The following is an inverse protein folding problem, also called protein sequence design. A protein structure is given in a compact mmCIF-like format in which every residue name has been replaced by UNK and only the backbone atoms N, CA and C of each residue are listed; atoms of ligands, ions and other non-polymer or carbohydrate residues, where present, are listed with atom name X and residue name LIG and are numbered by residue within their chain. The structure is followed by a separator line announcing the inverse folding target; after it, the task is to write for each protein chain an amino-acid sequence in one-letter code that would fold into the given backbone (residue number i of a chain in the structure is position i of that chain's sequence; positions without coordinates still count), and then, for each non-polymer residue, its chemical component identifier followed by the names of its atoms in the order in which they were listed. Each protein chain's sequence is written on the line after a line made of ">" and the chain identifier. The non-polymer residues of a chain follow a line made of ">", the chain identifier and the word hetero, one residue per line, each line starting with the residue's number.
data_IF_406506575018
#
_entry.id   IF_406506575018
#
_cell.length_a   1.000
_cell.length_b   1.000
_cell.length_c   1.000
_cell.angle_alpha   90.00
_cell.angle_beta   90.00
_cell.angle_gamma   90.00
#
_symmetry.space_group_name_H-M   'P 1'
#
loop_
_entity.id
_entity.type
_entity.pdbx_description
1 polymer ?
#
# COMPACT_ATOMS: atom_id res chain seq x y z
N UNK A 1 12.07 -1.66 9.88
CA UNK A 1 12.71 -3.06 9.97
C UNK A 1 13.26 -3.44 10.89
N UNK A 2 12.86 -4.76 11.95
CA UNK A 2 13.61 -4.81 13.16
C UNK A 2 14.76 -4.91 12.95
N UNK A 3 15.59 -4.28 13.93
CA UNK A 3 16.97 -5.31 13.94
C UNK A 3 17.25 -6.28 15.03
N UNK A 4 18.09 -7.30 15.24
CA UNK A 4 17.77 -8.02 16.27
C UNK A 4 18.29 -7.60 17.41
N UNK A 5 18.61 -6.45 17.53
CA UNK A 5 19.28 -5.37 19.08
C UNK A 5 17.25 -5.51 19.64
N UNK A 6 16.39 -5.16 18.99
CA UNK A 6 15.35 -4.63 19.14
C UNK A 6 14.29 -5.86 19.43
N UNK A 7 15.03 -7.03 18.89
CA UNK A 7 13.74 -7.95 19.32
C UNK A 7 14.06 -9.18 20.42
N UNK A 8 15.33 -8.18 21.12
CA UNK A 8 15.61 -8.70 22.63
C UNK A 8 14.46 -8.72 23.66
N UNK A 9 13.62 -7.55 23.27
CA UNK A 9 12.68 -7.40 24.08
C UNK A 9 11.18 -8.27 23.91
N UNK A 10 11.05 -8.79 22.78
CA UNK A 10 9.78 -9.69 22.67
C UNK A 10 10.33 -11.17 22.69
N UNK A 11 11.72 -11.65 22.37
CA UNK A 11 12.06 -12.84 22.15
C UNK A 11 13.65 -12.46 23.24
N UNK A 12 13.08 -13.43 24.64
CA UNK A 12 14.33 -13.63 25.32
C UNK A 12 15.63 -14.66 24.84
N UNK A 13 15.09 -15.36 23.89
CA UNK A 13 15.96 -16.12 23.46
C UNK A 13 16.63 -15.47 22.83
N UNK A 14 16.67 -14.50 22.27
CA UNK A 14 18.07 -14.18 21.43
C UNK A 14 18.68 -12.91 21.87
N UNK A 15 19.30 -13.59 22.78
CA UNK A 15 20.07 -12.84 23.90
C UNK A 15 21.67 -12.09 23.17
N UNK A 16 22.34 -11.69 24.23
CA UNK A 16 23.04 -11.38 23.96
C UNK A 16 24.87 -12.25 22.96
N UNK A 17 24.45 -13.57 23.03
CA UNK A 17 25.03 -14.27 22.92
C UNK A 17 25.15 -14.67 21.72
N UNK A 18 23.89 -15.07 20.78
CA UNK A 18 23.28 -15.32 19.92
C UNK A 18 23.32 -13.84 19.10
N UNK A 19 23.29 -12.41 19.57
CA UNK A 19 23.71 -11.09 19.01
C UNK A 19 25.37 -11.46 18.58
N UNK A 20 26.33 -11.43 19.43
CA UNK A 20 27.37 -11.55 19.31
C UNK A 20 28.04 -12.53 18.08
N UNK A 21 27.62 -13.62 18.22
CA UNK A 21 28.00 -14.89 16.80
C UNK A 21 26.94 -14.42 16.11
N UNK A 22 26.11 -13.75 15.75
CA UNK A 22 25.35 -13.18 14.25
C UNK A 22 25.66 -12.05 13.92
N UNK A 23 26.68 -11.05 15.03
CA UNK A 23 27.53 -9.95 14.56
C UNK A 23 28.83 -10.32 14.27
N UNK A 24 29.24 -11.44 14.12
CA UNK A 24 30.28 -11.83 13.81
C UNK A 24 30.54 -12.62 12.46
N UNK A 25 29.44 -12.76 12.01
CA UNK A 25 28.97 -13.05 10.90
C UNK A 25 28.45 -12.44 9.94
N UNK A 26 28.38 -11.01 10.48
CA UNK A 26 28.08 -10.07 9.58
C UNK A 26 26.45 -9.56 9.57
N UNK A 27 25.95 -10.41 10.76
CA UNK A 27 24.20 -10.55 10.65
C UNK A 27 23.53 -9.09 11.54
N UNK A 28 23.46 -8.34 11.15
CA UNK A 28 22.54 -7.54 12.28
C UNK A 28 21.06 -7.46 12.35
N UNK A 29 20.60 -7.51 11.27
CA UNK A 29 18.80 -7.79 10.72
C UNK A 29 18.63 -9.17 10.51
N UNK A 30 17.02 -8.90 10.72
CA UNK A 30 16.58 -10.34 9.85
C UNK A 30 16.55 -10.99 8.77
N UNK A 31 16.23 -9.88 8.17
CA UNK A 31 16.98 -9.62 6.48
C UNK A 31 18.17 -9.88 6.15
N UNK A 32 19.05 -9.76 6.33
CA UNK A 32 20.47 -10.43 6.73
C UNK A 32 20.58 -11.66 6.68
N UNK A 33 19.64 -12.11 7.40
CA UNK A 33 19.38 -14.06 7.89
C UNK A 33 18.85 -14.51 6.43
N UNK A 34 17.97 -13.70 5.31
CA UNK A 34 17.92 -14.18 4.21
C UNK A 34 18.68 -14.03 3.01
N UNK A 35 19.83 -13.50 3.48
CA UNK A 35 21.18 -13.50 2.29
C UNK A 35 21.92 -14.38 2.73
N UNK A 36 22.20 -14.63 3.92
CA UNK A 36 23.21 -16.29 4.99
C UNK A 36 22.66 -17.35 3.85
N UNK A 37 23.82 -18.25 3.95
CA UNK A 37 23.65 -19.59 3.96
C UNK A 37 23.45 -19.90 5.33
N UNK A 38 21.89 -20.56 5.48
CA UNK A 38 21.50 -21.32 6.59
C UNK A 38 22.01 -22.28 6.98
N UNK A 39 22.71 -23.30 6.00
CA UNK A 39 23.32 -24.68 6.56
C UNK A 39 24.79 -24.08 7.14
N UNK A 40 25.52 -23.34 6.49
CA UNK A 40 27.04 -22.78 7.21
C UNK A 40 26.71 -22.21 8.38
N UNK A 41 25.70 -21.39 8.52
CA UNK A 41 25.21 -20.47 9.99
C UNK A 41 25.25 -21.63 10.85
N UNK A 42 24.41 -22.78 10.40
CA UNK A 42 24.15 -24.25 11.69
C UNK A 42 25.79 -25.03 12.09
N UNK A 43 26.28 -25.13 11.14
CA UNK A 43 27.26 -25.70 10.87
C UNK A 43 28.68 -25.07 12.21
N UNK A 44 28.60 -23.48 11.96
CA UNK A 44 29.68 -22.43 12.62
C UNK A 44 29.02 -22.60 14.30
N UNK A 45 27.34 -22.64 14.46
CA UNK A 45 26.67 -22.61 15.17
C UNK A 45 27.28 -23.97 16.47
N UNK A 46 27.46 -25.38 15.59
CA UNK A 46 27.86 -26.13 15.96
C UNK A 46 29.48 -26.45 16.68
N UNK A 47 29.86 -25.43 16.35
CA UNK A 47 31.59 -25.81 17.07
C UNK A 47 31.36 -24.73 17.95
N UNK A 48 30.77 -24.07 18.67
CA UNK A 48 30.33 -23.03 19.89
C UNK A 48 30.12 -23.75 20.73
N UNK A 49 30.80 -23.49 22.24
CA UNK A 49 30.50 -24.15 23.61
C UNK A 49 28.65 -23.83 24.44
N UNK A 50 27.89 -23.00 23.48
CA UNK A 50 26.29 -22.35 22.77
C UNK A 50 25.60 -22.85 22.12
N UNK A 51 26.12 -24.59 21.40
CA UNK A 51 25.29 -24.73 20.15
C UNK A 51 23.98 -25.14 20.17
N UNK A 52 23.01 -25.18 21.17
CA UNK A 52 21.86 -25.32 21.44
C UNK A 52 21.43 -24.39 21.60
N UNK A 53 21.91 -23.33 22.51
CA UNK A 53 21.21 -21.96 22.46
C UNK A 53 21.66 -21.01 21.32
N UNK A 54 22.23 -21.40 20.31
CA UNK A 54 22.83 -20.78 19.18
C UNK A 54 21.35 -21.19 18.28
N UNK A 55 21.55 -22.61 18.05
CA UNK A 55 20.15 -23.50 16.87
C UNK A 55 18.99 -22.93 17.51
N UNK A 56 18.51 -22.67 18.68
CA UNK A 56 17.32 -22.17 19.30
C UNK A 56 17.18 -20.92 18.51
N UNK A 57 18.26 -19.85 18.81
CA UNK A 57 18.02 -18.48 18.46
C UNK A 57 17.84 -18.36 16.48
N UNK A 58 18.77 -19.42 16.51
CA UNK A 58 18.19 -19.12 14.46
C UNK A 58 16.80 -19.87 14.13
N UNK A 59 16.61 -20.51 15.03
CA UNK A 59 15.25 -21.12 14.52
C UNK A 59 14.04 -20.36 15.46
N UNK A 60 14.27 -19.45 16.40
CA UNK A 60 13.35 -18.41 16.54
C UNK A 60 13.42 -17.39 15.34
N UNK A 61 14.53 -16.86 15.13
CA UNK A 61 14.88 -16.13 13.98
C UNK A 61 14.10 -16.34 12.55
N UNK A 62 13.80 -17.69 12.15
CA UNK A 62 13.16 -18.48 11.63
C UNK A 62 11.87 -18.16 11.42
N UNK A 63 11.06 -18.58 12.37
CA UNK A 63 10.15 -18.72 13.04
C UNK A 63 9.18 -16.96 12.75
N UNK A 64 9.92 -16.04 13.54
CA UNK A 64 9.97 -14.80 12.89
C UNK A 64 9.75 -14.64 12.00
N UNK A 65 10.76 -14.74 10.53
CA UNK A 65 10.62 -14.67 9.14
C UNK A 65 9.32 -15.12 9.06
N UNK A 66 9.22 -17.03 9.18
CA UNK A 66 7.94 -17.30 8.60
C UNK A 66 6.49 -16.92 9.13
N UNK A 67 6.73 -16.38 10.22
CA UNK A 67 5.48 -15.17 10.70
C UNK A 67 5.40 -13.95 9.92
N UNK A 68 6.52 -13.32 9.34
CA UNK A 68 6.56 -11.99 8.99
C UNK A 68 6.26 -12.24 7.36
N UNK A 69 6.47 -13.47 6.33
CA UNK A 69 6.40 -13.88 5.37
C UNK A 69 4.86 -14.31 4.87
N UNK A 70 4.19 -13.67 3.65
CA UNK A 70 2.91 -14.07 3.17
C UNK A 70 3.28 -15.84 3.45
N UNK A 71 2.05 -16.31 3.53
CA UNK A 71 1.92 -17.60 3.50
C UNK A 71 2.35 -18.32 1.59
N UNK A 72 2.89 -19.15 1.31
CA UNK A 72 2.94 -20.03 -0.25
C UNK A 72 1.90 -20.43 -0.34
N UNK A 73 1.08 -19.49 -1.49
CA UNK A 73 -0.05 -20.01 -1.87
C UNK A 73 0.21 -20.86 -3.47
N UNK A 74 -0.53 -21.99 -3.18
CA UNK A 74 -0.44 -22.38 -4.67
C UNK A 74 -1.69 -21.98 -5.91
N UNK A 75 -1.16 -22.48 -7.16
CA UNK A 75 -2.46 -21.73 -8.49
C UNK A 75 -3.77 -21.74 -7.99
N UNK A 76 -4.15 -23.13 -7.07
CA UNK A 76 -5.42 -23.15 -6.91
C UNK A 76 -6.23 -21.81 -5.75
N UNK A 77 -5.55 -21.65 -4.67
CA UNK A 77 -5.70 -20.84 -3.68
C UNK A 77 -5.74 -19.47 -4.44
N UNK A 78 -4.78 -18.97 -5.10
CA UNK A 78 -4.60 -17.39 -6.17
C UNK A 78 -5.64 -17.87 -7.16
N UNK A 79 -6.20 -18.78 -7.48
CA UNK A 79 -7.51 -18.36 -8.53
C UNK A 79 -8.92 -18.25 -7.55
N UNK A 80 -8.74 -19.14 -6.30
CA UNK A 80 -10.00 -19.01 -5.23
C UNK A 80 -9.93 -17.54 -4.78
N UNK A 81 -9.08 -17.05 -4.22
CA UNK A 81 -8.40 -15.41 -4.18
C UNK A 81 -9.39 -14.54 -5.31
N UNK A 82 -8.87 -15.26 -6.20
CA UNK A 82 -9.07 -14.07 -7.54
C UNK A 82 -10.55 -14.16 -7.54
N UNK A 83 -11.43 -15.39 -7.13
CA UNK A 83 -12.46 -15.01 -7.91
C UNK A 83 -13.45 -14.66 -6.22
N UNK A 84 -13.04 -14.73 -5.38
CA UNK A 84 -13.59 -14.22 -4.14
C UNK A 84 -13.37 -12.61 -3.82
N UNK A 85 -12.46 -12.34 -3.66
CA UNK A 85 -12.03 -10.71 -3.45
C UNK A 85 -11.38 -9.97 -4.42
N UNK A 86 -11.05 -10.17 -5.55
CA UNK A 86 -10.88 -8.94 -6.72
C UNK A 86 -11.96 -8.92 -7.52
N UNK A 87 -12.78 -7.81 -6.82
CA UNK A 87 -13.82 -7.55 -7.15
C UNK A 87 -13.44 -5.97 -8.47
N UNK A 88 -14.15 -5.41 -8.97
CA UNK A 88 -13.86 -4.42 -10.28
C UNK A 88 -14.50 -3.22 -9.42
N UNK A 89 -14.23 -1.86 -9.02
CA UNK A 89 -14.80 -1.02 -9.21
C UNK A 89 -15.14 -0.07 -10.49
N UNK A 90 -15.87 0.33 -10.98
CA UNK A 90 -16.34 0.63 -12.29
C UNK A 90 -16.06 2.65 -11.54
N UNK A 91 -15.11 3.10 -12.24
CA UNK A 91 -14.45 4.29 -12.48
C UNK A 91 -15.61 5.62 -12.58
N UNK A 92 -16.58 5.05 -13.33
CA UNK A 92 -17.87 5.53 -13.57
C UNK A 92 -17.76 6.69 -15.23
N UNK A 93 -17.01 6.17 -15.50
CA UNK A 93 -16.07 6.73 -17.40
C UNK A 93 -15.80 5.53 -18.14
N UNK A 94 -17.77 5.51 -18.88
CA UNK A 94 -17.28 3.57 -19.94
C UNK A 94 -16.46 3.91 -20.49
N UNK A 95 -15.53 4.39 -21.51
CA UNK A 95 -14.27 4.38 -21.97
C UNK A 95 -13.18 3.68 -21.17
N UNK A 96 -12.83 4.27 -20.09
CA UNK A 96 -11.98 3.57 -18.97
C UNK A 96 -12.40 2.31 -18.69
N UNK A 97 -13.62 2.42 -18.24
CA UNK A 97 -14.20 1.22 -17.25
C UNK A 97 -14.07 -0.25 -18.71
N UNK A 98 -14.30 0.47 -19.90
CA UNK A 98 -14.21 -0.91 -20.72
C UNK A 98 -12.99 -1.14 -21.31
N UNK A 99 -12.03 -0.07 -21.10
CA UNK A 99 -10.15 -0.68 -20.76
C UNK A 99 -9.54 -1.38 -20.04
N UNK A 100 -10.33 -1.26 -18.93
CA UNK A 100 -9.83 -1.96 -17.66
C UNK A 100 -10.46 -3.03 -17.25
N UNK A 101 -11.45 -3.25 -18.61
CA UNK A 101 -12.33 -4.66 -17.80
C UNK A 101 -13.32 -4.39 -16.85
N UNK A 102 -14.05 -3.53 -16.95
CA UNK A 102 -15.01 -3.23 -16.30
C UNK A 102 -14.62 -2.03 -14.66
N UNK A 103 -13.32 -1.77 -14.81
CA UNK A 103 -13.12 -0.91 -13.97
C UNK A 103 -11.86 -0.87 -13.10
N UNK A 104 -11.51 -0.07 -11.96
CA UNK A 104 -9.81 -0.37 -10.89
C UNK A 104 -10.40 -1.99 -10.47
N UNK A 105 -9.43 -2.17 -10.38
CA UNK A 105 -9.55 -4.03 -9.45
C UNK A 105 -9.29 -3.60 -8.35
N UNK A 106 -9.90 -4.10 -7.32
CA UNK A 106 -9.47 -4.25 -5.76
C UNK A 106 -8.61 -5.52 -5.80
N UNK A 107 -7.75 -5.31 -4.61
CA UNK A 107 -6.16 -6.22 -4.76
C UNK A 107 -5.39 -5.50 -5.45
N UNK A 108 -5.17 -4.35 -6.17
CA UNK A 108 -4.26 -4.08 -7.13
C UNK A 108 -4.03 -2.30 -7.14
N UNK A 109 -3.13 -1.74 -7.40
CA UNK A 109 -2.28 -0.76 -7.75
C UNK A 109 -2.45 -0.64 -8.94
N UNK A 110 -3.20 0.92 -9.40
CA UNK A 110 -3.69 1.31 -11.18
C UNK A 110 -3.36 2.69 -11.15
N UNK A 111 -2.30 2.88 -12.11
CA UNK A 111 -1.27 4.01 -12.18
C UNK A 111 -1.93 4.62 -13.38
N UNK A 112 -2.19 6.05 -13.12
CA UNK A 112 -2.87 7.04 -13.94
C UNK A 112 -1.50 7.87 -14.79
N UNK A 113 -0.70 7.75 -15.79
CA UNK A 113 0.00 8.07 -16.15
C UNK A 113 -0.10 9.38 -17.25
N UNK A 114 0.29 10.78 -17.66
CA UNK A 114 -0.11 11.31 -18.29
C UNK A 114 0.63 12.77 -18.44
N UNK A 115 1.27 13.57 -19.55
CA UNK A 115 1.29 15.03 -18.95
C UNK A 115 0.48 15.75 -18.17
N UNK A 116 0.80 16.67 -17.65
CA UNK A 116 0.19 17.91 -16.77
C UNK A 116 -1.26 18.42 -17.68
N UNK A 117 -2.22 18.45 -16.45
CA UNK A 117 -3.47 18.45 -17.16
C UNK A 117 -4.04 17.75 -18.21
N UNK A 118 -3.64 16.21 -18.42
CA UNK A 118 -4.66 15.34 -19.18
C UNK A 118 -5.49 14.38 -18.63
N UNK A 119 -6.12 15.00 -17.45
CA UNK A 119 -7.53 14.45 -17.14
C UNK A 119 -7.41 13.70 -15.59
N UNK A 120 -6.24 13.47 -15.54
CA UNK A 120 -6.19 12.52 -14.45
C UNK A 120 -6.82 12.73 -13.20
N UNK A 121 -6.81 14.13 -12.57
CA UNK A 121 -7.39 14.56 -11.29
C UNK A 121 -8.88 14.46 -11.70
N UNK A 122 -9.33 14.37 -12.60
CA UNK A 122 -11.11 14.00 -13.32
C UNK A 122 -11.16 12.94 -12.80
N UNK A 123 -10.23 11.88 -13.49
CA UNK A 123 -10.57 10.64 -13.48
C UNK A 123 -10.68 10.16 -11.92
N UNK A 124 -9.75 10.49 -11.19
CA UNK A 124 -9.63 10.35 -9.81
C UNK A 124 -10.91 10.78 -8.99
N UNK A 125 -11.01 12.30 -9.18
CA UNK A 125 -12.54 12.53 -8.67
C UNK A 125 -13.68 11.57 -8.81
N UNK A 126 -13.75 11.50 -10.37
CA UNK A 126 -14.93 10.60 -11.00
C UNK A 126 -15.41 9.35 -10.20
N UNK A 127 -13.94 8.21 -10.12
CA UNK A 127 -13.77 7.18 -9.66
C UNK A 127 -14.10 7.48 -8.15
N UNK A 128 -13.63 8.14 -6.98
CA UNK A 128 -13.93 8.79 -5.92
C UNK A 128 -15.35 8.42 -5.62
N UNK A 129 -15.88 9.67 -6.92
CA UNK A 129 -17.41 9.82 -6.33
C UNK A 129 -18.22 8.12 -6.76
N UNK A 130 -17.74 7.50 -7.38
CA UNK A 130 -18.73 6.38 -8.01
C UNK A 130 -18.46 5.69 -6.88
N UNK A 131 -17.31 4.94 -6.31
CA UNK A 131 -16.91 4.41 -5.26
C UNK A 131 -17.13 4.20 -4.06
N UNK A 132 -17.39 5.87 -3.84
CA UNK A 132 -18.15 6.46 -2.75
C UNK A 132 -19.96 6.54 -1.98
N UNK A 133 -20.04 6.04 -3.06
CA UNK A 133 -21.77 5.76 -3.25
C UNK A 133 -21.78 4.44 -2.08
N UNK A 134 -20.88 3.73 -2.09
CA UNK A 134 -21.51 2.51 -1.33
C UNK A 134 -20.06 2.27 -0.57
N UNK A 135 -19.18 2.67 -0.84
CA UNK A 135 -17.75 1.94 0.19
C UNK A 135 -17.08 3.66 0.25
N UNK A 136 -16.47 3.59 1.82
CA UNK A 136 -15.24 4.34 2.28
C UNK A 136 -14.15 4.54 1.48
N UNK A 137 -13.55 5.74 0.98
CA UNK A 137 -12.54 6.02 -0.01
C UNK A 137 -11.77 7.34 0.64
N UNK A 138 -10.40 7.02 0.93
CA UNK A 138 -9.36 7.54 1.38
C UNK A 138 -8.92 8.40 0.08
N UNK A 139 -8.36 9.57 -0.07
CA UNK A 139 -8.38 10.73 -1.15
C UNK A 139 -6.65 11.44 -0.29
N UNK A 140 -5.71 11.02 -0.78
CA UNK A 140 -4.59 11.90 -0.58
C UNK A 140 -4.53 13.06 -1.47
N UNK A 141 -4.65 14.13 -0.83
CA UNK A 141 -4.50 15.06 -2.14
C UNK A 141 -3.38 15.79 -1.85
N UNK A 142 -1.99 15.34 -3.13
CA UNK A 142 -0.91 16.25 -2.83
C UNK A 142 -0.68 17.37 -3.60
N UNK A 143 -1.61 18.03 -4.45
CA UNK A 143 -1.58 18.87 -5.33
C UNK A 143 -2.15 20.46 -5.02
N UNK A 144 -3.13 20.16 -3.81
CA UNK A 144 -4.38 20.79 -3.62
C UNK A 144 -5.59 20.53 -4.36
N UNK A 145 -5.77 19.57 -5.30
CA UNK A 145 -6.52 19.67 -6.80
C UNK A 145 -7.95 18.90 -6.49
N UNK A 146 -8.30 18.41 -5.40
CA UNK A 146 -9.23 18.31 -4.87
C UNK A 146 -10.31 19.12 -4.47
N UNK A 147 -11.35 18.79 -5.66
CA UNK A 147 -12.90 19.70 -5.19
C UNK A 147 -14.34 18.71 -4.88
N UNK A 148 -14.67 19.20 -3.96
CA UNK A 148 -16.14 18.64 -3.70
C UNK A 148 -17.06 19.19 -4.89
N UNK A 149 -16.78 20.57 -5.31
CA UNK A 149 -17.76 20.64 -6.39
C UNK A 149 -18.13 19.62 -7.64
N UNK A 150 -16.59 19.74 -7.92
CA UNK A 150 -16.61 18.54 -9.11
C UNK A 150 -17.32 17.49 -8.60
N UNK A 151 -16.90 16.30 -7.45
CA UNK A 151 -17.79 15.23 -7.31
C UNK A 151 -19.27 15.83 -6.99
N UNK A 152 -19.81 16.75 -6.17
CA UNK A 152 -21.07 17.35 -6.43
C UNK A 152 -21.69 17.45 -7.91
N UNK A 153 -21.09 18.12 -8.78
CA UNK A 153 -21.50 17.67 -9.98
C UNK A 153 -21.76 16.66 -11.09
N UNK A 154 -20.37 15.64 -10.56
CA UNK A 154 -20.53 14.68 -11.23
C UNK A 154 -21.69 13.70 -10.30
N UNK A 155 -22.44 13.41 -9.79
CA UNK A 155 -23.28 13.29 -9.00
C UNK A 155 -24.35 13.92 -9.30
N UNK A 156 -24.57 15.11 -10.04
CA UNK A 156 -26.37 15.69 -10.25
C UNK A 156 -26.10 15.00 -11.60
N UNK A 157 -24.69 15.25 -12.51
CA UNK A 157 -25.02 14.31 -13.68
C UNK A 157 -26.29 13.11 -13.46
N UNK A 158 -25.56 12.05 -12.77
CA UNK A 158 -25.28 10.64 -12.83
C UNK A 158 -27.57 10.58 -12.32
N UNK A 159 -27.89 11.83 -11.78
CA UNK A 159 -29.07 11.34 -10.72
C UNK A 159 -30.06 11.98 -11.44
N UNK A 160 -30.97 11.53 -12.57
CA UNK A 160 -32.54 11.39 -12.68
C UNK A 160 -33.39 12.00 -11.68
N UNK A 161 -34.14 13.23 -11.93
CA UNK A 161 -34.74 14.04 -10.92
C UNK A 161 -35.87 13.24 -10.38
N UNK A 162 -35.36 12.38 -9.19
CA UNK A 162 -36.36 12.30 -8.20
C UNK A 162 -36.28 13.04 -7.00
N UNK A 163 -36.88 14.47 -6.78
CA UNK A 163 -36.77 15.49 -6.01
C UNK A 163 -35.25 16.62 -4.99
N UNK A 164 -35.22 17.01 -5.09
CA UNK A 164 -34.21 17.76 -4.67
C UNK A 164 -33.86 18.12 -3.50
N UNK A 165 -35.02 17.43 -2.42
CA UNK A 165 -34.38 16.67 -1.01
C UNK A 165 -33.58 15.38 -1.39
N UNK A 166 -33.68 14.33 -1.77
CA UNK A 166 -33.54 13.14 -1.75
C UNK A 166 -31.75 13.33 -2.66
N UNK A 167 -31.92 14.23 -3.58
CA UNK A 167 -30.22 14.22 -4.31
C UNK A 167 -29.43 14.81 -3.16
N UNK A 168 -30.03 16.06 -2.33
CA UNK A 168 -29.04 16.41 -1.12
C UNK A 168 -28.67 14.81 -0.22
N UNK A 169 -29.80 14.50 0.19
CA UNK A 169 -29.28 13.36 0.72
C UNK A 169 -27.79 12.25 0.57
N UNK A 170 -28.41 12.18 -0.88
CA UNK A 170 -27.31 11.52 -1.36
C UNK A 170 -26.03 12.10 -1.57
N UNK A 171 -26.00 13.38 -1.65
CA UNK A 171 -24.74 14.24 -2.30
C UNK A 171 -24.18 13.79 -0.79
N UNK A 172 -24.57 14.34 0.93
CA UNK A 172 -24.33 14.19 1.85
C UNK A 172 -23.30 12.76 2.28
N UNK A 173 -24.44 12.12 1.86
CA UNK A 173 -23.79 10.57 2.07
C UNK A 173 -22.51 10.16 1.17
N UNK A 174 -22.50 10.51 0.19
CA UNK A 174 -21.15 10.22 -0.49
C UNK A 174 -19.90 10.98 0.21
N UNK A 175 -20.17 12.08 0.31
CA UNK A 175 -19.47 13.21 1.00
C UNK A 175 -19.06 12.46 1.92
N UNK A 176 -20.13 12.33 2.78
CA UNK A 176 -18.98 11.46 4.24
C UNK A 176 -18.31 10.25 3.97
N UNK A 177 -18.38 9.58 2.87
CA UNK A 177 -17.44 8.22 2.52
C UNK A 177 -16.34 8.87 2.14
N UNK A 178 -16.24 10.07 1.88
CA UNK A 178 -14.65 10.37 1.26
C UNK A 178 -14.21 11.41 2.46
N UNK A 179 -12.83 10.27 2.62
CA UNK A 179 -12.03 11.61 3.52
C UNK A 179 -11.06 11.81 3.21
N UNK A 180 -10.45 13.03 2.76
CA UNK A 180 -9.74 13.45 1.95
C UNK A 180 -8.81 13.63 3.03
N UNK A 181 -7.17 13.88 2.74
CA UNK A 181 -6.01 14.35 3.49
C UNK A 181 -5.41 14.65 2.37
N UNK A 182 -4.30 15.85 2.93
CA UNK A 182 -4.07 17.18 2.09
C UNK A 182 -2.38 16.85 2.84
N UNK A 183 -1.46 16.23 1.82
CA UNK A 183 0.06 15.73 2.19
C UNK A 183 0.87 16.36 1.27
N UNK A 184 1.71 17.19 1.38
CA UNK A 184 2.46 18.14 1.02
C UNK A 184 4.20 17.57 0.69
N UNK A 185 4.50 16.46 1.75
CA UNK A 185 5.74 15.69 1.47
C UNK A 185 5.57 13.90 1.94
N UNK A 186 6.60 13.27 0.97
CA UNK A 186 6.69 11.85 0.64
C UNK A 186 6.51 11.44 2.39
N UNK A 187 7.15 11.89 3.31
CA UNK A 187 7.50 11.55 4.54
C UNK A 187 6.05 11.35 5.25
N UNK A 188 5.63 12.59 5.22
CA UNK A 188 3.86 12.75 6.11
C UNK A 188 2.88 11.67 4.74
N UNK A 189 3.35 11.29 3.80
CA UNK A 189 2.32 10.25 3.12
C UNK A 189 2.68 8.74 3.40
N UNK A 190 3.86 8.63 3.63
CA UNK A 190 4.19 7.46 4.60
C UNK A 190 3.71 6.84 6.01
N UNK A 191 3.69 8.13 6.61
CA UNK A 191 3.35 8.51 8.09
C UNK A 191 1.32 8.01 7.51
N UNK A 192 1.01 8.84 6.85
CA UNK A 192 -0.70 8.36 6.48
C UNK A 192 -0.64 6.99 6.20
N UNK A 193 0.20 6.61 5.19
CA UNK A 193 -0.01 5.16 4.49
C UNK A 193 0.44 3.86 6.48
N UNK A 194 1.10 4.40 7.06
CA UNK A 194 1.41 3.45 8.14
C UNK A 194 0.46 3.40 8.77
N UNK A 195 -0.45 4.83 9.08
CA UNK A 195 -1.72 4.76 10.24
C UNK A 195 -2.39 4.10 9.34
N UNK A 196 -2.89 4.16 8.11
CA UNK A 196 -3.80 3.46 7.55
C UNK A 196 -3.72 1.87 7.66
N UNK A 197 -2.23 1.20 7.78
CA UNK A 197 -1.76 -0.13 7.61
C UNK A 197 -2.11 -0.70 8.92
N UNK A 198 -1.91 0.18 10.03
CA UNK A 198 -2.51 0.01 11.50
C UNK A 198 -4.20 -0.10 11.83
N UNK A 199 -4.70 0.97 11.22
CA UNK A 199 -6.64 0.97 11.32
C UNK A 199 -6.89 -0.32 10.38
N UNK A 200 -6.79 -0.81 9.20
CA UNK A 200 -6.81 -1.87 8.83
C UNK A 200 -6.94 -3.39 9.42
N UNK A 201 -5.79 -2.94 9.82
CA UNK A 201 -5.42 -4.55 10.59
C UNK A 201 -6.22 -4.52 11.77
N UNK A 202 -6.92 -3.72 11.94
CA UNK A 202 -7.53 -3.88 13.84
C UNK A 202 -8.41 -3.34 13.15
N UNK A 203 -9.34 -3.68 11.83
CA UNK A 203 -10.60 -3.70 11.17
C UNK A 203 -11.29 -5.15 11.01
N UNK A 204 -10.24 -6.26 10.74
CA UNK A 204 -10.25 -7.63 10.06
C UNK A 204 -11.54 -8.31 11.15
N UNK A 205 -12.42 -7.69 11.78
CA UNK A 205 -13.45 -8.65 12.22
C UNK A 205 -14.68 -7.45 12.52
N UNK A 206 -15.19 -6.00 11.86
CA UNK A 206 -16.32 -5.44 11.91
C UNK A 206 -16.75 -5.20 10.91
N UNK A 207 -17.81 -6.06 10.78
CA UNK A 207 -18.62 -5.87 8.84
C UNK A 207 -19.79 -4.40 8.98
N UNK A 208 -18.42 -2.92 9.42
CA UNK A 208 -18.92 -1.95 9.49
C UNK A 208 -18.22 -1.30 8.74
N UNK A 209 -18.70 -0.44 7.35
CA UNK A 209 -17.92 -0.04 6.26
C UNK A 209 -16.61 -0.11 6.23
N UNK A 210 -15.94 -0.98 5.38
CA UNK A 210 -14.72 -0.96 5.06
C UNK A 210 -14.45 -0.06 4.05
N UNK A 211 -13.32 0.64 4.42
CA UNK A 211 -12.34 1.32 3.40
C UNK A 211 -12.00 0.52 2.23
N UNK A 212 -12.59 1.38 0.93
CA UNK A 212 -12.21 -0.17 -0.61
C UNK A 212 -11.24 0.81 -1.37
N UNK A 213 -11.64 2.00 -1.52
CA UNK A 213 -10.25 2.70 -2.73
C UNK A 213 -9.54 3.73 -1.53
N UNK A 214 -8.25 3.59 -1.42
CA UNK A 214 -7.00 4.65 -1.98
C UNK A 214 -6.73 5.59 -3.32
N UNK A 215 -6.83 6.10 -2.90
CA UNK A 215 -6.46 7.55 -4.02
C UNK A 215 -5.06 8.67 -3.71
N UNK A 216 -4.25 8.41 -4.48
CA UNK A 216 -3.31 9.80 -4.38
C UNK A 216 -2.92 10.41 -5.36
N UNK A 217 -3.10 11.65 -5.37
CA UNK A 217 -3.44 12.64 -6.39
C UNK A 217 -2.64 13.97 -6.29
N UNK A 218 -1.24 13.77 -6.35
CA UNK A 218 -0.62 12.89 -7.64
C UNK A 218 0.40 12.54 -6.80
N UNK A 219 1.44 11.41 -7.04
CA UNK A 219 2.54 10.85 -6.35
C UNK A 219 3.48 11.66 -7.12
N UNK A 220 3.39 12.29 -8.37
CA UNK A 220 4.34 13.33 -9.04
C UNK A 220 5.29 14.39 -8.23
N UNK A 221 4.10 15.14 -7.67
CA UNK A 221 4.41 16.52 -6.48
C UNK A 221 5.68 16.56 -5.58
N UNK A 222 5.02 14.94 -4.53
CA UNK A 222 5.90 14.78 -3.58
C UNK A 222 7.21 14.49 -3.85
N UNK A 223 7.65 13.21 -5.26
CA UNK A 223 8.64 12.99 -5.09
C UNK A 223 9.99 14.05 -5.91
N UNK A 224 9.25 14.87 -7.19
CA UNK A 224 9.63 16.08 -8.04
C UNK A 224 11.00 16.76 -7.08
N UNK A 225 10.90 17.17 -5.96
CA UNK A 225 11.63 17.64 -4.95
C UNK A 225 12.46 16.86 -4.74
N UNK A 226 12.51 15.09 -5.01
CA UNK A 226 13.49 14.65 -4.13
C UNK A 226 14.07 13.81 -5.33
N UNK A 227 13.47 13.69 -6.42
CA UNK A 227 14.39 13.29 -7.45
C UNK A 227 14.81 14.40 -8.44
N UNK A 228 16.18 14.56 -7.53
CA UNK A 228 16.98 15.44 -8.64
C UNK A 228 17.61 14.42 -9.63
N UNK A 229 18.64 14.80 -10.62
CA UNK A 229 18.68 14.18 -11.69
C UNK A 229 19.76 12.88 -11.22
N UNK A 230 20.32 12.88 -10.25
CA UNK A 230 21.24 11.49 -9.74
C UNK A 230 20.66 11.23 -8.53
N UNK A 231 19.55 11.15 -8.18
CA UNK A 231 19.09 10.65 -5.93
C UNK A 231 18.82 9.32 -6.24
N UNK A 232 20.26 8.49 -5.66
CA UNK A 232 19.36 6.81 -5.41
C UNK A 232 18.20 7.24 -4.44
N UNK A 233 18.52 8.02 -3.39
CA UNK A 233 17.42 8.36 -2.35
C UNK A 233 16.18 8.30 -2.91
N UNK A 234 15.90 9.29 -4.48
CA UNK A 234 14.37 9.69 -4.77
C UNK A 234 13.99 7.98 -5.16
N UNK A 235 14.85 7.38 -6.26
CA UNK A 235 14.37 6.11 -6.17
C UNK A 235 14.09 5.01 -5.29
N UNK A 236 14.82 4.74 -4.48
CA UNK A 236 14.52 4.14 -3.29
C UNK A 236 13.48 5.03 -2.47
N UNK A 237 12.71 6.02 -2.08
CA UNK A 237 11.95 6.18 -1.94
C UNK A 237 10.80 5.90 -2.64
N UNK A 238 10.50 6.31 -4.01
CA UNK A 238 9.70 5.65 -4.67
C UNK A 238 9.11 4.15 -5.01
N UNK A 239 10.34 3.17 -4.35
CA UNK A 239 10.32 1.93 -4.75
C UNK A 239 9.61 1.29 -3.56
N UNK A 240 9.91 2.27 -2.39
CA UNK A 240 9.15 1.88 -0.80
C UNK A 240 7.85 1.91 -0.71
N UNK A 241 7.37 3.11 -1.54
CA UNK A 241 6.20 3.96 -1.40
C UNK A 241 5.17 2.84 -2.31
N UNK A 242 5.93 2.30 -3.67
CA UNK A 242 5.26 1.65 -4.62
C UNK A 242 4.97 0.24 -3.66
N UNK A 243 6.22 -0.24 -3.06
CA UNK A 243 5.75 -1.41 -1.77
C UNK A 243 5.08 -1.42 -1.52
N UNK A 244 4.75 -0.56 -0.56
CA UNK A 244 3.50 0.06 0.63
C UNK A 244 2.31 0.34 -0.17
N UNK A 245 2.21 0.74 -1.15
CA UNK A 245 0.92 0.68 -1.96
C UNK A 245 0.36 -0.35 -2.55
N UNK A 246 1.42 -1.23 -2.84
CA UNK A 246 0.67 -2.77 -3.04
C UNK A 246 0.36 -3.66 -2.25
N UNK A 247 1.57 -3.56 -1.25
CA UNK A 247 1.04 -3.78 -0.37
C UNK A 247 -0.34 -4.14 0.81
N UNK A 248 -0.24 -2.99 1.05
CA UNK A 248 -1.61 -2.22 1.48
C UNK A 248 -2.70 -3.09 0.61
N UNK A 249 -2.83 -2.69 -1.01
CA UNK A 249 -3.49 -3.48 -1.99
C UNK A 249 -3.78 -4.85 -1.46
N UNK A 250 -3.12 -5.33 -1.69
CA UNK A 250 -3.07 -6.89 -1.78
C UNK A 250 -3.68 -7.38 -0.43
N UNK A 251 -2.94 -7.31 0.65
CA UNK A 251 -3.09 -7.54 1.66
C UNK A 251 -4.59 -7.08 2.31
N UNK A 252 -4.77 -6.12 2.03
CA UNK A 252 -6.83 -5.14 2.76
C UNK A 252 -7.68 -5.22 1.57
N UNK A 253 -7.26 -5.85 0.32
CA UNK A 253 -8.72 -5.63 -0.53
C UNK A 253 -8.84 -4.74 -0.98
N UNK A 254 -7.67 -3.66 -0.61
CA UNK A 254 -8.20 -2.38 -1.11
C UNK A 254 -7.62 -2.13 -2.84
N UNK A 255 -8.76 -1.17 -3.32
CA UNK A 255 -8.23 -0.81 -4.98
C UNK A 255 -7.30 0.52 -4.06
N UNK A 256 -6.20 0.81 -5.25
CA UNK A 256 -5.68 1.72 -4.79
C UNK A 256 -5.20 2.37 -6.71
N UNK A 257 -5.66 3.32 -6.28
CA UNK A 257 -5.43 4.58 -7.65
C UNK A 257 -4.37 5.67 -7.25
N UNK A 258 -3.64 5.96 -8.53
CA UNK A 258 -2.16 6.43 -8.83
C UNK A 258 -2.19 7.04 -9.88
N UNK A 259 -2.04 9.13 -9.59
CA UNK A 259 -1.84 9.79 -10.15
C UNK A 259 -0.10 10.36 -10.54
N UNK A 260 0.15 9.97 -11.61
CA UNK A 260 1.93 10.66 -12.17
C UNK A 260 1.18 11.71 -13.45
N UNK A 261 1.99 13.03 -13.01
CA UNK A 261 2.40 13.89 -14.39
C UNK A 261 3.72 13.73 -14.80
N UNK A 262 4.15 12.98 -15.84
CA UNK A 262 4.88 12.93 -16.68
C UNK A 262 5.58 14.89 -16.73
N UNK A 263 6.99 14.97 -16.55
CA UNK A 263 7.17 16.26 -17.01
C UNK A 263 8.69 15.72 -17.71
N UNK A 264 9.19 14.65 -17.80
CA UNK A 264 10.01 14.05 -18.68
C UNK A 264 10.87 12.53 -18.90
N UNK A 265 10.88 12.38 -20.29
CA UNK A 265 10.94 10.92 -20.52
C UNK A 265 11.75 9.71 -19.75
N UNK A 266 11.79 9.73 -18.66
CA UNK A 266 12.34 8.85 -17.34
C UNK A 266 11.34 8.41 -16.45
N UNK A 267 10.33 8.59 -16.49
CA UNK A 267 9.74 7.59 -15.29
C UNK A 267 9.08 6.08 -15.96
N UNK A 268 9.84 5.73 -15.52
CA UNK A 268 10.01 3.38 -15.87
C UNK A 268 9.88 3.19 -14.83
N UNK A 269 8.33 3.10 -14.32
CA UNK A 269 8.56 3.06 -12.50
C UNK A 269 8.58 1.06 -12.52
N UNK A 270 8.71 -0.12 -13.46
CA UNK A 270 9.45 -0.86 -13.14
C UNK A 270 10.43 -1.55 -14.49
N UNK A 271 11.60 -1.54 -14.16
CA UNK A 271 12.39 -3.04 -14.73
C UNK A 271 13.54 -3.20 -13.18
#
# INVERSE_FOLDING_TARGET
>A
MARLANLETEYPVLDSTVRNFCASHGIFSVEDFLIHDLYMLAAFAEQNDSSERLKEGIAQVLSIIDDMHQPWLNGMELLEDAKRNKHVFPTGIQGIDLLLGDGIRVGQLTELVGPSSSGKTQVCLRTASNVARNHMVLYLDTGNSFSPQCIAYFLGKTISPSSAQAKNQFLQKVMSNISCHSVFDIFAMFDVLHQLESYLRCQDGRGCCQMRLLIVDSISSLISPVLGSSSTLGRALMTSAGYLLKKLAHQHNLAVLVSFARVSSVLVWLN
#
